data_IF_381328390345
#
_entry.id   IF_381328390345
#
_cell.length_a   1.000
_cell.length_b   1.000
_cell.length_c   1.000
_cell.angle_alpha   90.00
_cell.angle_beta   90.00
_cell.angle_gamma   90.00
#
_symmetry.space_group_name_H-M   'P 1'
#
loop_
_entity.id
_entity.type
_entity.pdbx_description
1 polymer ?
#
# COMPACT_ATOMS: atom_id res chain seq x y z
N UNK A 1 19.79 -10.33 21.56
CA UNK A 1 20.54 -9.25 20.32
C UNK A 1 19.87 -8.18 21.07
N UNK A 2 20.55 -7.02 20.62
CA UNK A 2 19.95 -5.40 20.68
C UNK A 2 19.63 -5.25 19.74
N UNK A 3 18.19 -4.46 19.77
CA UNK A 3 17.40 -4.29 18.83
C UNK A 3 18.35 -3.25 17.71
N UNK A 4 18.71 -2.32 18.16
CA UNK A 4 19.70 -0.98 17.70
C UNK A 4 20.73 -2.14 16.79
N UNK A 5 21.47 -3.44 16.93
CA UNK A 5 22.45 -4.02 16.35
C UNK A 5 21.87 -4.54 15.20
N UNK A 6 20.49 -5.23 15.43
CA UNK A 6 19.46 -5.95 14.26
C UNK A 6 19.02 -4.90 13.69
N UNK A 7 18.67 -3.23 13.88
CA UNK A 7 18.39 -2.28 12.84
C UNK A 7 19.94 -2.21 11.82
N UNK A 8 20.73 -1.93 12.24
CA UNK A 8 22.03 -1.81 11.98
C UNK A 8 22.56 -2.62 11.00
N UNK A 9 22.30 -3.93 10.74
CA UNK A 9 22.46 -5.27 10.10
C UNK A 9 21.17 -5.29 9.01
N UNK A 10 20.31 -5.07 9.26
CA UNK A 10 19.01 -4.54 8.49
C UNK A 10 19.18 -3.30 7.15
N UNK A 11 19.92 -2.70 7.94
CA UNK A 11 20.12 -1.68 6.83
C UNK A 11 21.82 -1.98 5.82
N UNK A 12 22.47 -2.30 6.60
CA UNK A 12 23.77 -3.25 6.07
C UNK A 12 23.22 -4.50 4.96
N UNK A 13 22.14 -5.19 5.50
CA UNK A 13 21.70 -6.08 4.37
C UNK A 13 21.06 -5.64 3.33
N UNK A 14 20.16 -4.70 3.47
CA UNK A 14 19.53 -3.96 2.59
C UNK A 14 20.22 -3.19 1.46
N UNK A 15 21.39 -3.01 2.20
CA UNK A 15 21.89 -2.20 0.79
C UNK A 15 22.82 -2.78 0.27
N UNK A 16 23.32 -4.04 0.66
CA UNK A 16 23.85 -4.88 -0.06
C UNK A 16 23.13 -6.22 -0.81
N UNK A 17 21.87 -5.72 -1.08
CA UNK A 17 20.60 -6.26 -2.07
C UNK A 17 20.61 -7.76 -1.28
N UNK A 18 20.99 -8.26 0.48
CA UNK A 18 20.53 -9.58 0.56
C UNK A 18 19.69 -9.14 1.35
N UNK A 19 18.21 -9.49 0.50
CA UNK A 19 16.85 -9.19 1.32
C UNK A 19 16.43 -10.35 1.93
N UNK A 20 16.57 -11.58 1.83
CA UNK A 20 16.37 -12.33 3.19
C UNK A 20 16.65 -12.36 4.59
N UNK A 21 18.29 -11.75 4.29
CA UNK A 21 18.69 -12.05 5.69
C UNK A 21 17.99 -10.32 6.28
N UNK A 22 17.62 -9.24 5.43
CA UNK A 22 17.69 -8.14 6.00
C UNK A 22 15.89 -8.57 6.68
N UNK A 23 14.96 -9.68 5.65
CA UNK A 23 13.77 -10.48 6.35
C UNK A 23 13.94 -10.72 7.58
N UNK A 24 14.97 -11.54 7.88
CA UNK A 24 15.27 -12.06 9.08
C UNK A 24 15.41 -10.80 10.39
N UNK A 25 16.52 -9.92 9.64
CA UNK A 25 16.66 -8.97 10.71
C UNK A 25 15.21 -7.99 11.10
N UNK A 26 14.01 -7.65 10.68
CA UNK A 26 13.33 -6.73 10.82
C UNK A 26 12.12 -7.96 11.74
N UNK A 27 12.28 -9.09 11.34
CA UNK A 27 11.11 -10.06 12.07
C UNK A 27 11.91 -10.71 13.52
N UNK A 28 13.20 -10.59 13.71
CA UNK A 28 13.66 -10.41 15.25
C UNK A 28 13.58 -9.08 15.74
N UNK A 29 13.27 -8.64 15.28
CA UNK A 29 13.32 -6.90 15.62
C UNK A 29 11.40 -7.17 16.38
N UNK A 30 10.81 -6.83 15.07
CA UNK A 30 9.12 -7.47 15.15
C UNK A 30 8.78 -8.24 16.30
N UNK A 31 9.82 -9.61 16.48
CA UNK A 31 9.25 -10.24 17.58
C UNK A 31 9.76 -10.42 18.70
N UNK A 32 10.61 -9.07 19.10
CA UNK A 32 11.14 -8.52 20.21
C UNK A 32 10.47 -7.91 21.04
N UNK A 33 9.41 -6.32 19.92
CA UNK A 33 8.77 -5.45 20.03
C UNK A 33 7.16 -6.20 20.52
N UNK A 34 6.54 -7.47 19.80
CA UNK A 34 5.67 -7.88 20.06
C UNK A 34 5.48 -8.49 21.55
N UNK A 35 5.14 -7.98 22.43
CA UNK A 35 4.80 -8.05 23.63
C UNK A 35 3.08 -8.74 24.17
N UNK A 36 3.16 -9.53 24.76
CA UNK A 36 1.59 -10.27 25.43
C UNK A 36 0.42 -10.32 24.76
N UNK A 37 0.35 -9.97 23.45
CA UNK A 37 -1.01 -10.11 22.72
C UNK A 37 -1.30 -8.80 22.62
N UNK A 38 -0.80 -7.36 23.06
CA UNK A 38 -1.43 -6.35 22.76
C UNK A 38 -1.42 -5.87 21.78
N UNK A 39 -2.20 -5.14 21.19
CA UNK A 39 -1.80 -4.17 19.84
C UNK A 39 -0.87 -3.21 19.76
N UNK A 40 0.22 -3.43 18.73
CA UNK A 40 1.28 -2.37 19.24
C UNK A 40 0.66 -1.17 17.32
N UNK A 41 1.36 0.05 18.01
CA UNK A 41 0.76 1.22 16.50
C UNK A 41 2.56 1.98 16.23
N UNK A 42 2.95 2.06 15.44
CA UNK A 42 4.01 2.50 14.74
C UNK A 42 3.68 3.78 13.98
N UNK A 43 3.22 4.98 14.06
CA UNK A 43 2.81 6.12 13.59
C UNK A 43 3.45 6.82 13.38
N UNK A 44 3.23 6.66 11.72
CA UNK A 44 4.47 7.76 11.36
C UNK A 44 4.05 9.43 11.74
N UNK A 45 3.22 10.17 11.96
CA UNK A 45 3.05 11.55 12.69
C UNK A 45 1.08 11.18 13.51
N UNK A 46 1.26 12.41 14.38
CA UNK A 46 0.03 12.33 15.27
C UNK A 46 -1.10 11.95 14.63
N UNK A 47 -1.55 12.12 13.33
CA UNK A 47 -2.79 12.10 12.63
C UNK A 47 -3.01 10.56 12.52
N UNK A 48 -2.44 9.66 12.32
CA UNK A 48 -2.46 8.24 12.24
C UNK A 48 -3.12 7.58 13.26
N UNK A 49 -2.27 8.39 14.36
CA UNK A 49 -3.15 7.61 16.39
C UNK A 49 -4.51 8.22 16.39
N UNK A 50 -4.88 9.66 16.36
CA UNK A 50 -6.32 9.73 15.66
C UNK A 50 -6.93 8.94 14.96
N UNK A 51 -6.45 8.68 13.69
CA UNK A 51 -6.97 7.99 12.79
C UNK A 51 -7.59 6.37 13.12
N UNK A 52 -6.17 5.99 13.90
CA UNK A 52 -6.48 5.12 14.51
C UNK A 52 -7.41 4.49 15.25
N UNK A 53 -7.04 5.64 16.55
CA UNK A 53 -8.78 5.33 17.75
C UNK A 53 -9.86 5.55 17.06
N UNK A 54 -9.76 6.21 16.16
CA UNK A 54 -11.37 7.47 15.85
C UNK A 54 -11.83 6.03 14.80
N UNK A 55 -11.15 4.71 13.93
CA UNK A 55 -11.60 3.84 13.30
C UNK A 55 -11.92 2.49 14.13
N UNK A 56 -10.59 2.07 14.88
CA UNK A 56 -10.39 0.89 15.31
C UNK A 56 -11.45 0.65 16.63
N UNK A 57 -11.77 2.53 17.17
CA UNK A 57 -12.31 2.28 18.19
C UNK A 57 -11.90 2.19 19.82
N UNK A 58 -10.46 1.88 19.57
CA UNK A 58 -9.50 1.33 20.85
C UNK A 58 -8.44 2.45 21.44
N UNK A 59 -8.26 2.72 22.67
CA UNK A 59 -6.96 3.22 22.85
C UNK A 59 -6.07 2.46 23.24
N UNK A 60 -6.27 0.92 23.57
CA UNK A 60 -5.50 -0.03 23.82
C UNK A 60 -4.30 -0.38 23.27
N UNK A 61 -3.50 0.00 23.14
CA UNK A 61 -2.49 -0.28 21.96
C UNK A 61 -0.94 0.44 22.78
N UNK A 62 -0.06 -0.13 22.49
CA UNK A 62 1.36 0.62 22.86
C UNK A 62 2.01 0.93 21.62
N UNK A 63 2.48 2.58 21.53
CA UNK A 63 3.26 3.08 21.19
C UNK A 63 4.45 2.68 20.92
N UNK A 64 5.03 2.35 19.36
CA UNK A 64 6.25 1.62 19.24
C UNK A 64 7.23 2.70 18.71
N UNK A 65 8.43 3.45 19.13
CA UNK A 65 9.44 3.82 18.50
C UNK A 65 10.25 3.71 17.25
N UNK A 66 10.18 2.23 17.62
CA UNK A 66 11.14 1.45 16.22
C UNK A 66 10.06 2.03 14.80
N UNK A 67 10.77 2.33 14.06
CA UNK A 67 9.46 2.22 12.75
C UNK A 67 9.54 0.86 11.83
N UNK A 68 9.07 -0.26 12.44
CA UNK A 68 9.10 -1.37 12.03
C UNK A 68 8.30 -1.72 10.53
N UNK A 69 6.85 -0.79 11.06
CA UNK A 69 6.27 -0.79 9.68
C UNK A 69 6.54 -0.27 8.46
N UNK A 70 7.98 0.96 8.82
CA UNK A 70 8.92 1.37 7.30
C UNK A 70 9.77 0.65 6.94
N UNK A 71 10.50 -0.02 8.12
CA UNK A 71 11.06 -1.49 7.27
C UNK A 71 10.96 -2.13 6.55
N UNK A 72 9.60 -2.57 6.97
CA UNK A 72 8.73 -3.65 6.24
C UNK A 72 8.60 -3.17 4.59
N UNK A 73 7.82 -1.86 4.99
CA UNK A 73 7.56 -1.09 3.48
C UNK A 73 8.82 -1.13 2.54
N UNK A 74 9.88 -0.28 3.27
CA UNK A 74 11.30 -0.57 2.44
C UNK A 74 11.93 -1.82 1.93
N UNK A 75 11.47 -3.03 2.79
CA UNK A 75 11.82 -4.32 2.28
C UNK A 75 11.24 -4.57 0.96
N UNK A 76 9.54 -4.63 0.94
CA UNK A 76 8.44 -4.71 0.34
C UNK A 76 8.84 -4.10 -1.37
N UNK A 77 9.39 -2.80 -0.95
CA UNK A 77 10.07 -1.89 -2.36
C UNK A 77 10.75 -2.25 -2.92
N UNK A 78 12.23 -3.03 -2.55
CA UNK A 78 13.12 -3.75 -3.51
C UNK A 78 12.39 -5.25 -3.28
N UNK A 79 11.69 -5.79 -2.85
CA UNK A 79 10.63 -6.78 -3.83
C UNK A 79 10.23 -6.60 -4.85
N UNK A 80 9.68 -5.04 -5.24
CA UNK A 80 8.68 -5.01 -6.21
C UNK A 80 10.00 -4.43 -7.34
N UNK A 81 10.62 -3.69 -7.33
CA UNK A 81 11.76 -4.00 -7.74
C UNK A 81 12.49 -4.65 -8.63
N UNK A 82 12.09 -5.64 -7.86
CA UNK A 82 12.78 -7.16 -8.91
C UNK A 82 11.99 -7.96 -9.18
N UNK A 83 10.35 -7.60 -9.29
CA UNK A 83 9.50 -7.83 -9.57
C UNK A 83 8.62 -9.03 -8.71
N UNK A 84 9.02 -9.59 -7.66
CA UNK A 84 8.68 -10.34 -6.87
C UNK A 84 7.45 -9.69 -5.95
N UNK A 85 6.29 -9.73 -6.63
CA UNK A 85 5.11 -9.27 -6.26
C UNK A 85 4.42 -9.77 -4.84
N UNK A 86 4.58 -11.51 -4.85
CA UNK A 86 4.73 -12.26 -4.19
C UNK A 86 5.14 -11.71 -2.38
N UNK A 87 6.24 -11.90 -2.36
CA UNK A 87 6.97 -11.61 -1.66
C UNK A 87 6.85 -9.77 -0.88
N UNK A 88 7.08 -9.09 -1.87
CA UNK A 88 6.20 -7.16 -1.81
C UNK A 88 4.82 -7.40 -0.78
N UNK A 89 4.12 -8.67 -1.23
CA UNK A 89 2.46 -8.37 -0.74
C UNK A 89 3.00 -8.37 0.60
N UNK A 90 3.46 -10.05 0.62
CA UNK A 90 3.54 -10.53 2.14
C UNK A 90 4.34 -9.70 3.18
N UNK A 91 5.24 -8.58 2.49
CA UNK A 91 5.84 -7.58 3.49
C UNK A 91 5.15 -6.30 3.84
N UNK A 92 4.49 -5.83 2.89
CA UNK A 92 3.56 -5.14 3.32
C UNK A 92 2.11 -5.64 4.02
N UNK A 93 1.57 -7.00 4.32
CA UNK A 93 1.01 -7.24 4.60
C UNK A 93 1.28 -7.04 6.52
N UNK A 94 2.82 -8.05 6.90
CA UNK A 94 3.73 -7.86 8.03
C UNK A 94 3.61 -6.21 8.44
N UNK A 95 3.82 -5.35 7.33
CA UNK A 95 4.23 -3.64 7.78
C UNK A 95 2.71 -3.03 8.19
N UNK A 96 1.46 -3.50 7.59
CA UNK A 96 0.04 -3.08 7.75
C UNK A 96 -0.25 -3.51 9.51
N UNK A 97 0.47 -4.80 9.71
CA UNK A 97 -0.02 -5.18 10.86
C UNK A 97 0.73 -4.53 12.11
N UNK A 98 1.89 -3.10 11.85
CA UNK A 98 2.41 -2.20 12.43
C UNK A 98 1.53 -0.82 12.38
N UNK A 99 1.09 -0.79 11.67
CA UNK A 99 0.81 0.63 10.90
C UNK A 99 -0.98 0.50 10.31
N UNK A 100 -1.88 0.37 10.51
CA UNK A 100 -2.90 -0.14 9.86
C UNK A 100 -3.87 1.08 9.31
N UNK A 101 -2.99 2.14 9.34
CA UNK A 101 -3.75 3.71 9.10
C UNK A 101 -2.78 4.13 7.78
N UNK A 102 -1.45 3.65 7.59
CA UNK A 102 -0.70 4.44 6.84
C UNK A 102 -1.07 3.59 4.97
N UNK A 103 -1.29 4.74 4.69
CA UNK A 103 -2.25 4.66 3.62
C UNK A 103 -0.77 4.15 2.06
N UNK A 104 0.46 4.88 2.51
CA UNK A 104 1.63 4.16 1.61
C UNK A 104 1.70 2.26 1.39
N UNK A 105 1.38 2.03 2.75
CA UNK A 105 1.37 0.89 2.48
C UNK A 105 0.03 0.20 1.76
N UNK A 106 -0.77 0.58 1.63
CA UNK A 106 -1.85 0.15 0.89
C UNK A 106 -1.75 0.77 -0.63
N UNK A 107 -1.51 1.14 -0.91
CA UNK A 107 -1.24 1.94 -2.25
C UNK A 107 -0.44 0.68 -3.10
N UNK A 108 0.80 0.89 -2.51
CA UNK A 108 1.67 -0.23 -2.78
C UNK A 108 1.08 -1.83 -2.48
N UNK A 109 0.18 -2.32 -1.81
CA UNK A 109 -0.50 -3.27 -1.76
C UNK A 109 -1.00 -3.50 -2.77
N UNK A 110 -1.69 -2.51 -3.49
CA UNK A 110 -3.08 -2.55 -4.53
C UNK A 110 -1.89 -2.74 -5.74
N UNK A 111 -1.05 -2.25 -5.45
CA UNK A 111 -0.25 -2.61 -7.16
C UNK A 111 0.28 -3.89 -6.83
N UNK A 112 0.89 -4.16 -5.91
CA UNK A 112 1.30 -5.83 -5.97
C UNK A 112 -0.19 -6.82 -6.43
N UNK A 113 -1.14 -6.65 -5.80
CA UNK A 113 -2.27 -7.16 -6.25
C UNK A 113 -2.46 -6.92 -7.76
N UNK A 114 -2.46 -6.01 -8.51
CA UNK A 114 -2.54 -5.71 -9.21
C UNK A 114 -1.41 -6.53 -10.84
N UNK A 115 -0.24 -6.74 -10.36
CA UNK A 115 1.02 -7.43 -10.91
C UNK A 115 0.74 -8.80 -10.52
N UNK A 116 -0.05 -9.32 -9.71
CA UNK A 116 -1.07 -10.74 -9.12
C UNK A 116 -1.96 -11.25 -10.13
N UNK A 117 -2.28 -9.89 -10.77
CA UNK A 117 -3.93 -10.39 -10.89
C UNK A 117 -5.01 -10.64 -10.25
N UNK A 118 -5.02 -10.45 -8.95
CA UNK A 118 -5.48 -11.10 -7.76
C UNK A 118 -6.61 -10.18 -7.73
N UNK A 119 -7.55 -9.40 -9.04
CA UNK A 119 -8.72 -8.61 -8.70
C UNK A 119 -9.68 -8.76 -7.68
N UNK A 120 -10.22 -9.81 -7.05
CA UNK A 120 -10.82 -9.88 -5.88
C UNK A 120 -10.05 -9.57 -4.43
N UNK A 121 -9.15 -9.58 -4.19
CA UNK A 121 -8.16 -8.64 -3.44
C UNK A 121 -7.81 -7.60 -3.47
N UNK A 122 -8.05 -7.15 -4.60
CA UNK A 122 -7.69 -5.40 -4.85
C UNK A 122 -8.75 -4.99 -4.98
N UNK A 123 -9.58 -5.35 -4.93
CA UNK A 123 -10.92 -4.85 -4.88
C UNK A 123 -11.30 -4.72 -3.42
N UNK A 124 -11.78 -5.85 -2.56
CA UNK A 124 -11.67 -5.96 -1.11
C UNK A 124 -10.56 -4.75 -0.50
N UNK A 125 -9.31 -4.54 -0.59
CA UNK A 125 -8.23 -3.81 -0.44
C UNK A 125 -8.65 -2.26 -0.41
N UNK A 126 -9.06 -2.11 -1.43
CA UNK A 126 -9.75 -0.98 -2.11
C UNK A 126 -10.54 -0.40 -1.25
N UNK A 127 -11.68 -1.09 -0.87
CA UNK A 127 -13.04 -0.67 -0.30
C UNK A 127 -12.51 -0.24 1.46
N UNK A 128 -11.64 -1.14 1.77
CA UNK A 128 -10.88 -1.43 3.23
C UNK A 128 -10.63 0.35 3.22
N UNK A 129 -9.08 0.39 2.17
CA UNK A 129 -8.73 1.73 2.46
C UNK A 129 -9.54 3.05 2.55
N UNK A 130 -10.50 3.08 1.81
CA UNK A 130 -11.51 4.40 1.64
C UNK A 130 -11.44 4.82 2.79
N UNK A 131 -12.01 4.24 3.81
CA UNK A 131 -12.28 4.57 5.31
C UNK A 131 -11.13 5.79 6.14
N UNK A 132 -9.69 5.54 5.02
CA UNK A 132 -8.68 6.26 5.80
C UNK A 132 -8.31 7.15 4.80
N UNK A 133 -8.97 7.74 3.36
CA UNK A 133 -8.92 8.45 2.86
C UNK A 133 -9.05 9.74 3.09
N UNK A 134 -8.17 10.73 3.00
CA UNK A 134 -7.93 12.03 3.65
C UNK A 134 -7.94 13.67 2.80
N UNK A 135 -6.89 12.66 1.42
CA UNK A 135 -6.32 13.67 0.77
C UNK A 135 -6.99 13.47 -0.28
N UNK A 136 -7.04 14.74 -1.59
CA UNK A 136 -6.86 14.55 -2.71
C UNK A 136 -6.88 13.58 -3.97
N UNK A 137 -5.33 13.49 -3.43
CA UNK A 137 -4.45 12.43 -4.35
C UNK A 137 -4.96 11.11 -4.09
N UNK A 138 -5.03 11.00 -2.70
CA UNK A 138 -5.59 9.55 -2.31
C UNK A 138 -7.22 9.15 -2.89
N UNK A 139 -7.89 10.33 -2.81
CA UNK A 139 -9.13 10.17 -3.68
C UNK A 139 -9.12 9.75 -4.96
N UNK A 140 -8.34 10.19 -5.79
CA UNK A 140 -7.72 10.45 -7.34
C UNK A 140 -7.17 8.40 -7.51
N UNK A 141 -6.39 8.31 -6.46
CA UNK A 141 -5.92 6.78 -6.56
C UNK A 141 -6.65 5.69 -6.44
N UNK A 142 -7.60 6.62 -5.33
CA UNK A 142 -8.68 5.06 -4.94
C UNK A 142 -9.81 5.17 -6.41
N UNK A 143 -10.02 6.04 -7.19
CA UNK A 143 -11.14 5.59 -8.14
C UNK A 143 -9.85 5.34 -9.43
N UNK A 144 -9.10 5.53 -9.65
CA UNK A 144 -7.87 4.51 -10.77
C UNK A 144 -8.01 2.98 -9.87
N UNK A 145 -8.01 2.77 -8.99
CA UNK A 145 -7.81 1.00 -8.72
C UNK A 145 -9.49 0.31 -8.84
N UNK A 146 -10.21 1.58 -8.88
CA UNK A 146 -11.92 0.84 -8.87
C UNK A 146 -11.75 0.89 -10.87
N UNK A 147 -11.43 1.86 -11.07
CA UNK A 147 -11.22 1.87 -12.34
C UNK A 147 -10.35 0.85 -13.32
N UNK A 148 -8.83 0.42 -12.64
CA UNK A 148 -8.10 -0.69 -13.10
C UNK A 148 -9.22 -1.94 -13.08
N UNK A 149 -10.14 -2.22 -11.98
CA UNK A 149 -11.02 -3.65 -11.54
C UNK A 149 -12.13 -3.53 -12.79
N UNK A 150 -12.48 -2.39 -13.31
CA UNK A 150 -12.98 -2.70 -14.56
C UNK A 150 -12.99 -2.67 -15.44
N UNK A 151 -11.39 -1.74 -16.04
CA UNK A 151 -10.62 -2.40 -17.20
C UNK A 151 -10.93 -3.92 -17.15
N UNK A 152 -10.22 -4.51 -15.88
CA UNK A 152 -10.29 -6.38 -16.05
C UNK A 152 -11.70 -6.92 -15.96
N UNK A 153 -12.42 -6.13 -16.00
CA UNK A 153 -13.97 -6.61 -15.91
C UNK A 153 -14.41 -6.62 -17.32
N UNK A 154 -13.58 -6.18 -18.40
CA UNK A 154 -14.41 -5.61 -19.41
C UNK A 154 -15.72 -4.76 -19.47
N UNK A 155 -15.46 -3.73 -18.80
CA UNK A 155 -16.84 -2.66 -18.55
C UNK A 155 -16.12 -1.32 -18.81
N UNK A 156 -15.83 -1.51 -20.13
CA UNK A 156 -14.77 -0.08 -20.46
C UNK A 156 -15.42 1.36 -19.97
N UNK A 157 -17.06 1.45 -20.48
CA UNK A 157 -17.43 2.78 -19.96
C UNK A 157 -17.67 3.16 -18.59
N UNK A 158 -17.45 1.77 -17.63
CA UNK A 158 -17.07 2.84 -16.43
C UNK A 158 -15.99 2.76 -15.93
N UNK A 159 -14.93 2.05 -16.17
CA UNK A 159 -13.98 2.49 -16.40
C UNK A 159 -13.00 3.62 -16.87
N UNK A 160 -13.33 4.61 -17.71
CA UNK A 160 -13.70 5.03 -18.41
C UNK A 160 -14.13 6.44 -17.54
N UNK A 161 -14.99 6.39 -16.91
CA UNK A 161 -15.81 7.17 -16.45
C UNK A 161 -15.62 7.65 -15.00
N UNK A 162 -14.43 6.50 -14.26
CA UNK A 162 -14.29 6.54 -12.92
C UNK A 162 -12.49 7.31 -12.64
N UNK A 163 -11.91 6.78 -14.10
CA UNK A 163 -10.30 7.70 -14.44
C UNK A 163 -10.75 8.82 -14.77
N UNK A 164 -11.74 9.42 -15.38
CA UNK A 164 -12.08 10.99 -15.95
C UNK A 164 -12.48 11.31 -14.51
N UNK A 165 -13.08 10.85 -13.60
CA UNK A 165 -13.49 11.40 -12.08
C UNK A 165 -12.16 11.45 -11.46
N UNK A 166 -11.48 10.62 -11.30
CA UNK A 166 -10.00 10.58 -11.09
C UNK A 166 -9.12 11.69 -11.27
N UNK A 167 -9.59 12.27 -12.13
CA UNK A 167 -8.58 13.52 -12.56
C UNK A 167 -9.38 14.96 -12.30
N UNK A 168 -10.39 15.05 -11.56
CA UNK A 168 -11.05 16.40 -10.62
C UNK A 168 -10.37 16.28 -9.27
N UNK A 169 -9.82 15.51 -9.05
CA UNK A 169 -9.31 15.76 -7.76
C UNK A 169 -7.68 15.63 -8.28
N UNK A 170 -7.11 14.64 -8.74
CA UNK A 170 -5.43 14.59 -8.70
C UNK A 170 -5.49 14.57 -9.91
N UNK A 171 -4.85 15.23 -10.96
CA UNK A 171 -4.56 14.89 -12.69
C UNK A 171 -3.40 13.98 -12.57
N UNK A 172 -3.48 12.56 -13.68
CA UNK A 172 -2.68 11.92 -13.53
C UNK A 172 -2.22 11.72 -15.46
N UNK A 173 -1.63 11.73 -15.85
CA UNK A 173 -1.15 11.70 -17.37
C UNK A 173 -1.31 9.75 -17.50
N UNK A 174 -1.25 8.85 -16.51
CA UNK A 174 -1.14 7.24 -16.68
C UNK A 174 -2.65 7.02 -16.97
N UNK A 175 -3.77 8.52 -15.88
CA UNK A 175 -5.15 7.92 -16.03
C UNK A 175 -5.75 8.27 -17.70
N UNK A 176 -5.21 9.99 -18.22
CA UNK A 176 -5.20 10.40 -19.78
C UNK A 176 -4.78 8.83 -20.38
N UNK A 177 -4.10 8.46 -20.14
CA UNK A 177 -3.42 7.41 -21.20
C UNK A 177 -4.24 6.34 -21.23
N UNK A 178 -4.75 6.04 -20.26
CA UNK A 178 -5.50 4.68 -19.92
C UNK A 178 -7.02 5.13 -20.55
N UNK A 179 -7.63 6.83 -20.06
CA UNK A 179 -9.20 6.85 -21.01
C UNK A 179 -8.61 7.08 -22.58
N UNK A 180 -7.54 7.70 -23.51
CA UNK A 180 -7.81 7.30 -24.42
C UNK A 180 -7.41 6.24 -25.02
N UNK A 181 -6.82 5.24 -24.58
CA UNK A 181 -7.03 3.68 -25.17
C UNK A 181 -8.43 3.31 -24.67
N UNK A 182 -9.17 3.39 -23.80
CA UNK A 182 -10.56 2.90 -23.49
C UNK A 182 -11.68 3.73 -24.93
N UNK A 183 -11.31 5.16 -25.51
CA UNK A 183 -11.88 5.83 -25.94
C UNK A 183 -11.81 4.88 -27.42
N UNK A 184 -10.74 4.76 -27.78
CA UNK A 184 -10.51 4.04 -29.18
C UNK A 184 -10.41 2.68 -29.22
N UNK A 185 -10.72 1.64 -28.02
CA UNK A 185 -11.21 0.58 -27.78
C UNK A 185 -12.72 0.62 -27.95
N UNK A 186 -13.20 1.72 -27.70
CA UNK A 186 -14.76 1.82 -27.59
C UNK A 186 -15.32 2.43 -29.12
N UNK A 187 -14.57 2.40 -29.97
CA UNK A 187 -14.77 3.28 -31.56
C UNK A 187 -14.92 4.71 -30.99
N UNK A 188 -14.96 5.29 -30.18
CA UNK A 188 -14.81 6.72 -29.92
C UNK A 188 -13.72 7.69 -30.44
N UNK A 189 -13.76 8.22 -31.65
CA UNK A 189 -12.50 8.72 -32.13
C UNK A 189 -12.53 10.23 -31.21
N UNK A 190 -11.44 10.73 -30.57
CA UNK A 190 -11.16 12.22 -30.23
C UNK A 190 -11.13 12.67 -31.16
N UNK A 191 -12.33 13.75 -30.97
CA UNK A 191 -12.66 15.03 -31.88
C UNK A 191 -11.38 15.96 -31.76
N UNK A 192 -10.19 15.77 -32.75
CA UNK A 192 -9.16 16.68 -32.69
C UNK A 192 -9.64 18.28 -32.67
#
# INVERSE_FOLDING_TARGET
MNIEENIKLFQQYQKSNKLEKASEMVDAIADTLKTDGRTVLCANHILEFYLFEYYFKTRDYEAVRYPVHRMYHSLAKKYMERMHFDKAYEKLEKAAEWNRVDMDIYWEKTECLKQLGELKKLKETTKELHKFIYTRADIARYYRNIAYYYVEKKEPEKAMMLYTYSNMFSHSKTADSEINFLETALGRECPE
#
